data_IF_004669446846
#
_entry.id   IF_004669446846
#
_cell.length_a   1.000
_cell.length_b   1.000
_cell.length_c   1.000
_cell.angle_alpha   90.00
_cell.angle_beta   90.00
_cell.angle_gamma   90.00
#
_symmetry.space_group_name_H-M   'P 1'
#
loop_
_entity.id
_entity.type
_entity.pdbx_description
1 polymer ?
#
# COMPACT_ATOMS: atom_id res chain seq x y z
N UNK A 1 -25.97 9.77 -5.72
CA UNK A 1 -24.09 9.83 -5.46
C UNK A 1 -23.84 10.80 -4.25
N UNK A 2 -23.10 10.91 -3.65
CA UNK A 2 -22.87 11.13 -2.66
C UNK A 2 -21.12 11.91 -2.42
N UNK A 3 -21.15 13.43 -2.05
CA UNK A 3 -19.55 13.68 -2.46
C UNK A 3 -18.76 12.86 -0.69
N UNK A 4 -17.83 12.67 -1.11
CA UNK A 4 -17.20 11.96 0.35
C UNK A 4 -15.91 12.82 -0.27
N UNK A 5 -15.29 13.26 1.15
CA UNK A 5 -13.51 13.43 1.32
C UNK A 5 -13.11 12.65 1.98
N UNK A 6 -11.87 12.76 1.23
CA UNK A 6 -10.58 11.40 1.21
C UNK A 6 -9.25 12.50 2.30
N UNK A 7 -8.94 12.11 3.48
CA UNK A 7 -7.63 12.49 4.21
C UNK A 7 -6.73 11.75 4.66
N UNK A 8 -5.24 12.38 4.41
CA UNK A 8 -4.34 11.21 5.32
C UNK A 8 -4.64 11.53 6.65
N UNK A 9 -4.95 10.68 7.69
CA UNK A 9 -4.53 10.52 9.50
C UNK A 9 -3.39 10.92 10.09
N UNK A 10 -2.18 10.37 9.36
CA UNK A 10 -0.73 10.88 9.32
C UNK A 10 -0.23 12.44 9.13
N UNK A 11 -0.62 12.71 8.34
CA UNK A 11 -0.28 14.54 7.24
C UNK A 11 -1.13 15.63 7.80
N UNK A 12 -0.49 16.73 7.84
CA UNK A 12 -1.22 17.99 7.74
C UNK A 12 -1.69 17.88 6.49
N UNK A 13 -3.05 18.57 6.68
CA UNK A 13 -4.00 19.30 5.18
C UNK A 13 -3.43 20.19 4.35
N UNK A 14 -2.50 20.77 4.90
CA UNK A 14 -1.14 21.39 4.10
C UNK A 14 -0.35 21.03 2.95
N UNK A 15 -0.33 19.73 3.73
CA UNK A 15 0.61 18.92 3.13
C UNK A 15 0.31 17.89 1.88
N UNK A 16 -0.90 17.44 2.86
CA UNK A 16 -1.64 16.18 1.91
C UNK A 16 -3.32 16.59 1.88
N UNK A 17 -3.24 17.58 1.16
CA UNK A 17 -4.99 18.76 0.50
C UNK A 17 -6.22 17.16 0.61
N UNK A 18 -7.00 17.39 1.50
CA UNK A 18 -8.29 16.40 1.17
C UNK A 18 -8.62 16.64 -0.27
N UNK A 19 -8.93 15.27 -1.04
CA UNK A 19 -9.93 15.07 -2.00
C UNK A 19 -11.18 14.85 -1.76
N UNK A 20 -11.74 15.71 -2.77
CA UNK A 20 -13.65 15.04 -2.86
C UNK A 20 -13.62 13.43 -4.21
N UNK A 21 -14.21 13.14 -3.93
CA UNK A 21 -14.79 11.52 -4.43
C UNK A 21 -16.27 11.24 -4.79
N UNK A 22 -16.93 11.36 -5.26
CA UNK A 22 -18.04 11.20 -6.12
C UNK A 22 -18.25 9.27 -5.92
N UNK A 23 -19.38 9.38 -4.96
CA UNK A 23 -19.55 7.80 -5.00
C UNK A 23 -20.69 7.62 -3.98
N UNK A 24 -21.26 5.91 -4.05
CA UNK A 24 -22.88 5.74 -3.44
C UNK A 24 -22.22 5.73 -1.58
N UNK A 25 -21.05 4.99 -1.57
CA UNK A 25 -20.76 4.39 -0.32
C UNK A 25 -19.81 5.29 0.19
N UNK A 26 -19.30 5.08 1.47
CA UNK A 26 -17.58 5.46 1.98
C UNK A 26 -16.88 4.75 1.51
N UNK A 27 -17.20 3.60 1.17
CA UNK A 27 -16.32 2.13 1.13
C UNK A 27 -15.96 2.82 -0.65
N UNK A 28 -16.95 2.80 -1.35
CA UNK A 28 -16.76 2.90 -2.42
C UNK A 28 -15.96 4.31 -2.90
N UNK A 29 -16.31 4.98 -2.15
CA UNK A 29 -15.42 6.11 -2.25
C UNK A 29 -13.81 5.99 -2.15
N UNK A 30 -13.39 5.49 -0.82
CA UNK A 30 -12.11 4.67 -0.41
C UNK A 30 -11.18 4.05 -1.94
N UNK A 31 -12.32 3.20 -2.33
CA UNK A 31 -11.76 2.53 -3.33
C UNK A 31 -11.50 3.07 -4.69
N UNK A 32 -12.38 3.51 -4.80
CA UNK A 32 -12.16 4.37 -6.00
C UNK A 32 -11.03 5.47 -5.58
N UNK A 33 -10.53 6.18 -4.61
CA UNK A 33 -9.44 6.87 -4.32
C UNK A 33 -8.40 6.16 -4.41
N UNK A 34 -7.95 5.18 -4.03
CA UNK A 34 -7.08 4.11 -3.81
C UNK A 34 -6.83 3.97 -5.52
N UNK A 35 -7.67 3.00 -6.19
CA UNK A 35 -7.58 2.54 -7.37
C UNK A 35 -6.86 3.91 -8.20
N UNK A 36 -7.30 5.27 -8.30
CA UNK A 36 -7.61 5.94 -9.18
C UNK A 36 -6.41 7.28 -8.92
N UNK A 37 -6.19 7.37 -7.70
CA UNK A 37 -5.47 8.63 -6.69
C UNK A 37 -4.29 8.17 -6.25
N UNK A 38 -4.08 6.80 -5.16
CA UNK A 38 -3.22 7.03 -4.22
C UNK A 38 -2.28 5.54 -5.27
N UNK A 39 -2.97 4.74 -5.73
CA UNK A 39 -2.06 4.06 -6.95
C UNK A 39 -0.68 4.63 -7.74
N UNK A 40 -1.34 6.13 -8.23
CA UNK A 40 -0.65 6.63 -9.59
C UNK A 40 0.18 7.61 -8.07
N UNK A 41 0.54 7.80 -6.87
CA UNK A 41 0.79 8.69 -5.85
C UNK A 41 2.94 8.55 -6.05
N UNK A 42 3.26 9.33 -6.48
CA UNK A 42 4.84 9.08 -6.53
C UNK A 42 5.15 8.44 -5.44
N UNK A 43 5.61 8.98 -4.49
CA UNK A 43 5.99 8.40 -2.90
C UNK A 43 5.19 6.99 -2.70
N UNK A 44 3.82 6.66 -3.09
CA UNK A 44 3.82 4.99 -3.20
C UNK A 44 4.32 4.39 -3.61
N UNK A 45 4.45 4.56 -4.76
CA UNK A 45 5.37 3.97 -6.10
C UNK A 45 6.69 4.10 -6.36
N UNK A 46 7.20 4.56 -5.30
CA UNK A 46 8.96 4.61 -4.84
C UNK A 46 8.80 3.79 -4.07
N UNK A 47 8.09 3.73 -2.79
CA UNK A 47 7.41 2.90 -1.66
C UNK A 47 7.32 1.25 -2.07
N UNK A 48 6.78 0.99 -3.51
CA UNK A 48 6.64 -0.18 -3.91
C UNK A 48 7.70 -0.50 -4.84
N UNK A 49 8.32 0.19 -5.22
CA UNK A 49 9.77 -0.17 -6.05
C UNK A 49 11.03 -0.38 -5.21
N UNK A 50 11.09 0.34 -3.99
CA UNK A 50 12.19 -0.31 -3.06
C UNK A 50 12.01 -1.53 -3.07
N UNK A 51 13.00 -1.73 -3.35
CA UNK A 51 13.88 -3.01 -2.97
C UNK A 51 14.58 -3.25 -1.82
N UNK A 52 14.49 -2.37 -1.02
CA UNK A 52 15.32 -2.16 0.75
C UNK A 52 14.64 -2.91 1.51
N UNK A 53 15.04 -3.77 2.41
CA UNK A 53 14.18 -4.22 3.66
C UNK A 53 13.55 -3.35 4.55
N UNK A 54 14.35 -1.90 4.72
CA UNK A 54 13.61 -1.30 5.81
C UNK A 54 12.39 0.02 4.61
N UNK A 55 11.72 0.17 5.36
CA UNK A 55 10.40 1.54 4.94
C UNK A 55 10.38 1.26 3.23
N UNK A 56 10.21 0.15 3.30
CA UNK A 56 9.42 0.06 1.49
C UNK A 56 8.50 -1.14 1.31
N UNK A 57 8.05 -1.45 0.94
CA UNK A 57 7.07 -2.11 0.70
C UNK A 57 7.18 -3.90 0.81
N UNK A 58 8.47 -4.08 0.52
CA UNK A 58 9.14 -5.92 0.90
C UNK A 58 9.79 -6.04 1.95
N UNK A 59 9.75 -4.86 2.32
CA UNK A 59 9.47 -4.81 4.11
C UNK A 59 8.60 -6.37 4.93
N UNK A 60 7.47 -6.31 4.54
CA UNK A 60 6.56 -7.07 5.10
C UNK A 60 6.76 -8.36 4.76
N UNK A 61 7.34 -9.01 3.64
CA UNK A 61 7.75 -9.96 3.27
C UNK A 61 9.18 -10.52 3.68
N UNK A 62 10.19 -9.81 4.18
CA UNK A 62 11.25 -10.08 5.04
C UNK A 62 11.21 -10.25 6.37
N UNK A 63 10.94 -8.95 6.85
CA UNK A 63 10.19 -8.66 8.90
C UNK A 63 8.70 -9.35 8.89
N UNK A 64 8.60 -10.77 8.67
CA UNK A 64 6.81 -10.87 9.07
C UNK A 64 6.96 -11.25 10.69
N UNK A 65 7.53 -11.65 11.51
CA UNK A 65 7.72 -11.98 12.42
C UNK A 65 8.38 -10.79 13.45
N UNK A 66 8.12 -11.15 14.74
CA UNK A 66 9.21 -9.67 15.75
C UNK A 66 10.57 -10.64 15.78
N UNK A 67 11.08 -12.06 15.49
CA UNK A 67 12.28 -12.27 15.45
C UNK A 67 12.89 -12.06 14.32
N UNK A 68 12.32 -11.99 12.81
CA UNK A 68 13.14 -11.40 12.23
C UNK A 68 13.42 -9.96 12.10
N UNK A 69 12.28 -9.13 12.83
CA UNK A 69 12.21 -7.69 12.84
C UNK A 69 13.64 -7.31 13.96
N UNK A 70 13.74 -8.02 15.00
CA UNK A 70 14.51 -8.29 16.30
C UNK A 70 16.10 -8.03 15.60
N UNK A 71 15.92 -9.04 14.71
CA UNK A 71 17.53 -9.24 14.35
C UNK A 71 17.95 -8.62 13.24
N UNK A 72 16.87 -7.72 12.19
CA UNK A 72 17.10 -7.66 11.30
C UNK A 72 17.83 -6.13 12.33
N UNK A 73 17.20 -5.31 13.16
CA UNK A 73 17.44 -4.67 13.90
C UNK A 73 18.95 -4.77 15.17
N UNK A 74 19.19 -5.66 15.06
CA UNK A 74 20.51 -5.93 15.44
C UNK A 74 21.74 -5.96 14.84
N UNK A 75 21.06 -6.59 13.46
CA UNK A 75 22.16 -7.09 13.02
C UNK A 75 22.46 -6.01 11.55
N UNK A 76 21.25 -5.99 10.74
CA UNK A 76 21.38 -5.36 9.34
C UNK A 76 21.18 -6.63 8.75
N UNK A 77 20.96 -7.42 8.76
CA UNK A 77 20.69 -8.77 8.05
C UNK A 77 19.45 -9.56 7.87
N UNK A 78 18.58 -9.90 7.15
CA UNK A 78 18.06 -10.71 6.73
C UNK A 78 18.32 -12.47 7.03
N UNK A 79 17.21 -12.88 7.55
CA UNK A 79 17.49 -14.67 7.87
C UNK A 79 16.59 -15.01 6.58
N UNK A 80 16.07 -14.86 6.17
CA UNK A 80 14.07 -15.16 5.61
C UNK A 80 14.91 -16.14 4.18
N UNK A 81 15.01 -17.11 3.98
CA UNK A 81 15.16 -17.92 3.11
C UNK A 81 14.32 -17.45 1.96
N UNK A 82 15.05 -17.73 0.60
CA UNK A 82 14.22 -17.10 -0.74
C UNK A 82 12.99 -18.03 -0.77
N UNK A 83 12.73 -18.97 -1.14
CA UNK A 83 11.66 -19.73 -0.76
C UNK A 83 10.52 -19.70 -0.14
N UNK A 84 10.84 -19.09 1.62
CA UNK A 84 9.48 -18.78 2.08
C UNK A 84 9.09 -16.98 1.99
N UNK A 85 10.49 -16.30 1.15
CA UNK A 85 10.13 -15.13 1.24
C UNK A 85 9.16 -15.10 -0.25
N UNK A 86 9.52 -16.21 -1.58
CA UNK A 86 8.46 -16.54 -1.97
C UNK A 86 6.79 -16.68 -1.91
N UNK A 87 7.67 -17.52 -1.08
CA UNK A 87 5.72 -18.01 -0.25
C UNK A 87 5.38 -17.18 -0.02
N UNK A 88 5.76 -16.07 1.01
CA UNK A 88 5.09 -14.93 1.74
C UNK A 88 4.32 -13.62 0.18
N UNK A 89 5.15 -13.41 -0.92
CA UNK A 89 4.94 -12.98 -1.51
C UNK A 89 3.54 -13.47 -2.34
N UNK A 90 3.56 -14.89 -2.72
CA UNK A 90 2.25 -15.82 -2.84
C UNK A 90 1.16 -15.77 -2.30
N UNK A 91 0.91 -15.58 -0.95
CA UNK A 91 0.44 -15.41 -0.08
C UNK A 91 -0.68 -14.17 0.07
N UNK A 92 0.46 -12.96 -0.28
CA UNK A 92 -0.36 -11.55 -0.82
C UNK A 92 -1.34 -11.16 -1.68
N UNK A 93 -0.54 -12.00 -2.83
CA UNK A 93 -1.07 -12.32 -4.43
C UNK A 93 -1.88 -13.00 -4.75
N UNK A 94 -2.40 -13.75 -3.48
CA UNK A 94 -3.23 -15.51 -3.23
C UNK A 94 -4.58 -14.93 -4.52
N UNK A 95 -5.28 -13.73 -4.49
CA UNK A 95 -6.31 -13.20 -5.43
C UNK A 95 -6.12 -12.84 -6.63
N UNK A 96 -5.20 -13.04 -7.46
CA UNK A 96 -4.19 -12.45 -8.50
C UNK A 96 -2.82 -12.84 -8.76
N UNK A 97 -2.82 -14.33 -8.49
CA UNK A 97 -1.59 -14.92 -8.56
C UNK A 97 0.00 -14.32 -9.45
N UNK A 98 -1.14 -14.66 -10.95
CA UNK A 98 -0.14 -13.93 -12.20
C UNK A 98 0.96 -12.81 -11.82
N UNK A 99 0.25 -11.63 -11.12
CA UNK A 99 0.99 -10.85 -10.11
C UNK A 99 1.98 -10.70 -9.18
N UNK A 100 1.93 -12.02 -8.30
CA UNK A 100 2.33 -12.55 -7.50
C UNK A 100 3.80 -12.81 -8.10
N UNK A 101 3.59 -13.52 -9.02
CA UNK A 101 4.91 -14.08 -9.88
C UNK A 101 5.44 -13.07 -10.70
N UNK A 102 5.19 -12.03 -11.23
CA UNK A 102 5.68 -10.81 -12.03
C UNK A 102 6.18 -10.30 -10.79
N UNK A 103 5.96 -9.51 -9.52
CA UNK A 103 6.23 -9.30 -8.44
C UNK A 103 7.53 -9.99 -8.00
N UNK A 104 7.64 -11.49 -8.29
CA UNK A 104 8.97 -12.38 -7.77
C UNK A 104 10.09 -12.13 -8.66
N UNK A 105 9.42 -12.04 -9.92
CA UNK A 105 10.26 -12.33 -10.97
C UNK A 105 10.91 -10.86 -10.85
N UNK A 106 10.34 -9.20 -10.75
CA UNK A 106 10.89 -7.98 -10.41
C UNK A 106 11.75 -8.12 -8.84
N UNK A 107 11.52 -8.88 -7.71
CA UNK A 107 12.28 -8.55 -6.72
C UNK A 107 13.81 -9.48 -7.20
N UNK A 108 13.80 -10.72 -8.06
CA UNK A 108 14.95 -11.28 -8.63
C UNK A 108 15.34 -10.19 -9.41
N UNK A 109 15.11 -9.62 -10.17
CA UNK A 109 15.84 -9.00 -11.91
C UNK A 109 15.91 -7.64 -11.32
N UNK A 110 15.51 -6.95 -10.53
CA UNK A 110 15.31 -5.58 -10.20
C UNK A 110 14.57 -4.83 -11.39
N UNK A 111 14.15 -5.46 -12.63
CA UNK A 111 13.11 -5.31 -13.50
C UNK A 111 12.10 -4.19 -13.30
N UNK A 112 11.97 -2.97 -13.16
CA UNK A 112 10.80 -1.93 -13.01
C UNK A 112 10.08 -2.32 -13.79
N UNK A 113 9.94 -2.71 -15.07
CA UNK A 113 9.25 -2.64 -16.03
C UNK A 113 8.55 -3.63 -16.12
N UNK A 114 8.31 -4.54 -15.27
CA UNK A 114 7.32 -6.09 -14.67
C UNK A 114 6.51 -5.24 -13.56
N UNK A 115 6.58 -4.19 -13.19
CA UNK A 115 5.61 -3.06 -12.12
C UNK A 115 5.38 -1.95 -13.11
N UNK A 116 3.62 -2.55 -13.06
CA UNK A 116 2.54 -1.58 -13.95
C UNK A 116 1.57 -1.06 -12.99
N UNK A 117 0.77 -0.40 -13.35
CA UNK A 117 -0.15 0.44 -12.81
C UNK A 117 -1.25 -0.93 -12.62
N UNK A 118 -1.38 -2.15 -12.84
CA UNK A 118 -2.15 -3.58 -12.02
C UNK A 118 -1.41 -3.52 -10.81
N UNK A 119 0.05 -3.53 -10.85
CA UNK A 119 0.34 -4.09 -9.60
C UNK A 119 -0.08 -2.95 -8.49
N UNK A 120 0.49 -1.81 -8.66
CA UNK A 120 -0.23 -0.91 -7.76
C UNK A 120 -1.21 -0.37 -7.52
N UNK A 121 -2.11 -0.58 -8.13
CA UNK A 121 -4.03 -0.80 -7.85
C UNK A 121 -4.13 -2.00 -7.26
N UNK A 122 -3.52 -3.49 -7.41
CA UNK A 122 -3.80 -4.36 -6.20
C UNK A 122 -3.41 -4.02 -5.60
N UNK A 123 -1.86 -3.60 -4.99
CA UNK A 123 -1.55 -3.70 -3.73
C UNK A 123 -2.12 -2.24 -2.50
N UNK A 124 -2.52 -0.70 -3.29
CA UNK A 124 -3.37 -0.03 -2.60
C UNK A 124 -4.61 -0.50 -2.67
N UNK A 125 -5.24 -1.25 -3.14
CA UNK A 125 -6.49 -1.73 -2.92
C UNK A 125 -6.19 -3.03 -1.40
N UNK A 126 -4.96 -3.58 -1.44
CA UNK A 126 -5.09 -4.71 -0.18
C UNK A 126 -4.09 -4.22 1.30
N UNK A 127 -3.82 -2.77 0.61
CA UNK A 127 -3.05 -2.64 2.04
C UNK A 127 -4.50 -2.06 3.35
N UNK A 128 -4.01 -2.31 4.15
CA UNK A 128 -4.90 -2.26 5.79
C UNK A 128 -4.91 -0.77 5.66
N UNK A 129 -6.36 -0.15 6.77
CA UNK A 129 -6.21 1.28 7.07
C UNK A 129 -4.71 2.13 7.46
N UNK A 130 -4.22 1.20 8.20
CA UNK A 130 -3.25 1.70 9.44
C UNK A 130 -1.98 1.99 8.39
N UNK A 131 -1.74 0.96 6.92
CA UNK A 131 -0.83 1.05 6.26
C UNK A 131 -1.31 2.19 5.64
N UNK A 132 -2.18 2.72 4.49
CA UNK A 132 -2.40 3.84 3.87
C UNK A 132 -2.74 4.58 4.39
N UNK A 133 -3.18 4.90 6.23
CA UNK A 133 -3.08 6.12 6.58
C UNK A 133 -4.94 6.90 5.87
N UNK A 134 -5.38 6.66 5.38
CA UNK A 134 -6.44 7.50 4.83
C UNK A 134 -7.97 7.47 5.22
N UNK A 135 -8.34 8.03 5.51
CA UNK A 135 -9.56 8.10 6.38
C UNK A 135 -11.26 8.85 5.50
N UNK A 136 -12.29 8.63 5.36
CA UNK A 136 -13.39 9.12 4.50
C UNK A 136 -14.37 9.62 5.53
N UNK A 137 -14.80 10.69 5.00
CA UNK A 137 -15.38 11.02 5.41
C UNK A 137 -17.35 11.84 4.82
N UNK A 138 -18.38 11.57 5.40
CA UNK A 138 -19.35 12.02 4.39
C UNK A 138 -19.48 13.52 5.17
N UNK A 139 -19.36 14.22 4.60
CA UNK A 139 -19.56 16.10 4.94
C UNK A 139 -20.60 16.35 5.45
N UNK A 140 -21.71 15.74 4.77
CA UNK A 140 -23.40 15.33 5.70
C UNK A 140 -23.81 15.13 6.79
N UNK A 141 -22.63 14.25 7.09
CA UNK A 141 -23.38 13.83 8.65
C UNK A 141 -22.28 14.60 9.54
N UNK A 142 -21.57 15.58 9.60
CA UNK A 142 -20.91 16.71 10.33
C UNK A 142 -21.59 17.07 10.97
N UNK A 143 -21.60 17.79 12.29
CA UNK A 143 -22.28 18.64 12.98
C UNK A 143 -21.42 19.92 12.69
N UNK A 144 -22.05 21.32 12.29
CA UNK A 144 -21.52 22.25 11.89
C UNK A 144 -21.51 23.15 13.24
N UNK A 145 -20.39 23.47 14.29
CA UNK A 145 -20.38 24.18 14.93
C UNK A 145 -19.94 25.54 14.48
N UNK A 146 -20.33 26.53 15.26
CA UNK A 146 -20.55 28.16 14.37
C UNK A 146 -19.97 28.67 15.71
#
# INVERSE_FOLDING_TARGET
MKRFLIFSRNDSIMEWRPRAVLASTAKEALTKFLQISYSRDVTFREFVLDLSVNMSFVERFYLMSNQEKTRFNQTAETGTECEILKSRVKRYFALRPELGDRFIHYMDSGDKSLIDDEIFEFIALNESEDEHGLVVIDPESLDIVA
#
